data_IF_486058142962
#
_entry.id   IF_486058142962
#
_cell.length_a   1.000
_cell.length_b   1.000
_cell.length_c   1.000
_cell.angle_alpha   90.00
_cell.angle_beta   90.00
_cell.angle_gamma   90.00
#
_symmetry.space_group_name_H-M   'P 1'
#
loop_
_entity.id
_entity.type
_entity.pdbx_description
1 polymer ?
#
# COMPACT_ATOMS: atom_id res chain seq x y z
N UNK A 1 -6.16 4.81 8.17
CA UNK A 1 -4.61 5.06 8.38
C UNK A 1 -4.63 6.43 8.01
N UNK A 2 -3.15 6.78 7.14
CA UNK A 2 -2.92 7.98 6.46
C UNK A 2 -1.69 7.77 5.44
N UNK A 3 -1.67 8.47 4.41
CA UNK A 3 -0.74 8.44 3.60
C UNK A 3 -0.14 9.66 3.19
N UNK A 4 1.31 9.73 3.53
CA UNK A 4 2.25 10.32 3.15
C UNK A 4 3.17 10.18 1.81
N UNK A 5 3.22 10.95 0.48
CA UNK A 5 3.84 10.55 -0.73
C UNK A 5 3.43 8.58 -1.08
N UNK A 6 3.94 7.85 -1.03
CA UNK A 6 3.59 6.45 -1.22
C UNK A 6 3.66 6.05 -0.22
N UNK A 7 3.84 5.81 1.00
CA UNK A 7 3.85 5.63 2.60
C UNK A 7 2.53 5.78 3.11
N UNK A 8 1.95 4.35 2.81
CA UNK A 8 0.81 4.22 4.20
C UNK A 8 0.85 3.62 5.25
N UNK A 9 0.62 4.21 6.03
CA UNK A 9 0.67 3.91 7.73
C UNK A 9 -0.61 3.14 7.86
N UNK A 10 -1.09 1.82 8.48
CA UNK A 10 -1.96 1.38 9.31
C UNK A 10 -2.10 2.11 10.62
N UNK A 11 -3.16 2.50 10.61
CA UNK A 11 -4.10 2.93 12.17
C UNK A 11 -4.45 2.51 12.92
N UNK A 12 -3.71 1.35 13.41
CA UNK A 12 -4.28 0.58 14.02
C UNK A 12 -2.73 0.32 15.23
N UNK A 13 -1.80 -0.43 14.57
CA UNK A 13 -0.35 -0.35 14.53
C UNK A 13 0.61 0.08 14.43
N UNK A 14 0.43 1.15 13.45
CA UNK A 14 1.31 2.23 12.94
C UNK A 14 2.78 1.45 11.63
N UNK A 15 2.31 -0.27 10.92
CA UNK A 15 3.01 -0.21 10.40
C UNK A 15 2.83 0.78 9.11
N UNK A 16 4.11 0.24 8.47
CA UNK A 16 4.16 1.49 7.23
C UNK A 16 4.30 0.18 5.80
N UNK A 17 4.12 1.19 4.91
CA UNK A 17 4.16 0.23 3.64
C UNK A 17 4.13 1.15 2.56
N UNK A 18 5.14 0.93 1.36
CA UNK A 18 4.66 1.25 0.31
C UNK A 18 3.87 0.93 -0.81
N UNK A 19 2.75 1.87 -1.56
CA UNK A 19 1.71 1.67 -2.06
C UNK A 19 2.06 1.43 -3.72
N UNK A 20 3.31 1.57 -4.07
CA UNK A 20 3.70 1.38 -5.19
C UNK A 20 3.77 -0.07 -5.52
N UNK A 21 4.36 -0.97 -4.72
CA UNK A 21 4.72 -2.19 -4.16
C UNK A 21 4.54 -3.28 -3.58
N UNK A 22 4.11 -2.47 -2.55
CA UNK A 22 3.20 -3.74 -0.89
C UNK A 22 4.39 -3.58 -0.24
N UNK A 23 5.63 -2.99 -0.51
CA UNK A 23 6.14 -3.58 0.59
C UNK A 23 6.57 -3.49 2.16
N UNK A 24 7.18 -3.51 2.93
CA UNK A 24 7.03 -3.15 4.45
C UNK A 24 8.10 -2.41 4.34
N UNK A 25 8.02 -1.14 5.24
CA UNK A 25 9.12 -0.29 4.75
C UNK A 25 8.96 0.34 6.40
N UNK A 26 8.01 0.27 7.26
CA UNK A 26 8.55 0.59 8.96
C UNK A 26 7.66 -0.35 9.77
N UNK A 27 8.22 -1.39 10.21
CA UNK A 27 7.56 -1.72 11.54
C UNK A 27 8.49 -2.50 12.54
N UNK A 28 8.17 -2.40 13.79
CA UNK A 28 9.48 -3.04 15.11
C UNK A 28 9.56 -4.66 14.79
N UNK A 29 8.55 -5.36 14.05
CA UNK A 29 8.63 -6.51 13.64
C UNK A 29 8.76 -6.71 12.45
N UNK A 30 9.60 -7.84 11.64
CA UNK A 30 9.30 -8.11 10.27
C UNK A 30 7.74 -9.18 10.18
N UNK A 31 6.94 -8.41 8.98
CA UNK A 31 5.83 -9.06 8.63
C UNK A 31 5.93 -8.84 7.00
N UNK A 32 4.90 -10.09 6.62
CA UNK A 32 4.85 -10.24 5.07
C UNK A 32 5.04 -8.60 4.61
N UNK A 33 5.19 -8.66 2.76
CA UNK A 33 4.71 -7.42 2.33
C UNK A 33 3.07 -7.71 2.33
N UNK A 34 2.43 -6.66 1.64
CA UNK A 34 1.07 -6.71 0.81
C UNK A 34 1.54 -7.49 -0.59
N UNK A 35 0.25 -7.56 -0.99
CA UNK A 35 -0.12 -8.43 -1.80
C UNK A 35 -0.49 -6.49 -3.11
N UNK A 36 0.20 -7.14 -4.23
CA UNK A 36 -0.32 -5.64 -5.18
C UNK A 36 -0.89 -6.01 -6.36
N UNK A 37 -1.66 -5.04 -6.08
CA UNK A 37 -2.94 -5.68 -7.95
C UNK A 37 -2.53 -4.36 -8.41
N UNK A 38 -2.73 -5.03 -9.62
CA UNK A 38 -2.54 -3.91 -11.18
C UNK A 38 -3.79 -2.78 -11.41
N UNK A 39 -3.09 -1.88 -11.27
CA UNK A 39 -4.10 -0.38 -11.20
C UNK A 39 -4.10 0.07 -12.59
N UNK A 40 -4.91 0.42 -13.54
CA UNK A 40 -5.15 0.61 -14.69
C UNK A 40 -6.16 2.38 -14.62
N UNK A 41 -6.00 3.20 -15.17
CA UNK A 41 -7.43 4.33 -15.17
C UNK A 41 -7.68 4.28 -16.92
N UNK A 42 -8.49 4.26 -17.00
CA UNK A 42 -9.54 4.40 -18.03
C UNK A 42 -10.33 5.11 -18.54
N UNK A 43 -10.03 6.56 -18.78
CA UNK A 43 -10.80 7.59 -19.15
C UNK A 43 -11.06 8.32 -17.69
N UNK A 44 -12.24 8.38 -16.84
CA UNK A 44 -12.19 8.41 -15.50
C UNK A 44 -12.62 7.24 -14.64
N UNK A 45 -12.67 6.14 -15.26
CA UNK A 45 -12.53 5.00 -14.11
C UNK A 45 -11.27 4.49 -13.86
N UNK A 46 -10.94 4.30 -12.66
CA UNK A 46 -9.86 3.40 -12.02
C UNK A 46 -10.32 1.73 -11.83
N UNK A 47 -9.34 1.30 -12.69
CA UNK A 47 -9.56 -0.23 -12.49
C UNK A 47 -8.92 -1.20 -11.90
N UNK A 48 -8.80 -2.03 -11.35
CA UNK A 48 -8.30 -3.21 -10.39
C UNK A 48 -8.31 -4.42 -10.95
N UNK A 49 -6.71 -4.73 -11.38
CA UNK A 49 -7.12 -6.24 -11.72
C UNK A 49 -7.02 -6.95 -10.27
N UNK A 50 -7.63 -8.41 -10.53
CA UNK A 50 -7.64 -9.92 -9.23
C UNK A 50 -7.47 -10.38 -9.52
#
# INVERSE_FOLDING_TARGET
GTLDGSTVTCGWHGAQFDCKTGNLVKFPAKINNLQSYKVVVESNDVIIEV
#
